data_IF_986777085093
#
_entry.id   IF_986777085093
#
_cell.length_a   1.000
_cell.length_b   1.000
_cell.length_c   1.000
_cell.angle_alpha   90.00
_cell.angle_beta   90.00
_cell.angle_gamma   90.00
#
_symmetry.space_group_name_H-M   'P 1'
#
loop_
_entity.id
_entity.type
_entity.pdbx_description
1 polymer ?
#
# COMPACT_ATOMS: atom_id res chain seq x y z
N UNK A 1 -26.54 22.95 -29.31
CA UNK A 1 -26.74 21.56 -27.99
C UNK A 1 -25.58 20.87 -28.11
N UNK A 2 -24.97 21.02 -26.89
CA UNK A 2 -23.41 20.44 -26.93
C UNK A 2 -23.80 19.37 -26.56
N UNK A 3 -22.72 18.22 -26.90
CA UNK A 3 -22.59 17.20 -26.15
C UNK A 3 -21.44 16.81 -26.09
N UNK A 4 -20.68 16.41 -25.25
CA UNK A 4 -19.48 16.92 -24.44
C UNK A 4 -18.72 15.10 -25.00
N UNK A 5 -17.30 15.74 -25.48
CA UNK A 5 -15.73 14.99 -24.92
C UNK A 5 -16.16 13.28 -24.06
N UNK A 6 -16.26 12.76 -24.95
CA UNK A 6 -15.43 11.38 -24.54
C UNK A 6 -13.50 11.46 -25.04
N UNK A 7 -13.17 11.86 -23.99
CA UNK A 7 -12.02 12.07 -24.00
C UNK A 7 -10.95 10.79 -23.19
N UNK A 8 -10.38 10.32 -24.17
CA UNK A 8 -8.99 9.77 -24.07
C UNK A 8 -8.79 7.88 -23.46
N UNK A 9 -8.59 7.27 -24.04
CA UNK A 9 -7.92 6.01 -23.96
C UNK A 9 -7.20 6.24 -22.84
N UNK A 10 -6.53 5.42 -22.38
CA UNK A 10 -5.27 5.23 -21.33
C UNK A 10 -4.60 4.42 -21.85
N UNK A 11 -3.83 4.27 -22.26
CA UNK A 11 -2.97 3.60 -22.58
C UNK A 11 -2.66 2.41 -21.84
N UNK A 12 -2.85 0.94 -22.02
CA UNK A 12 -2.36 0.18 -20.87
C UNK A 12 -1.07 -0.26 -21.10
N UNK A 13 -0.43 0.17 -20.62
CA UNK A 13 1.31 -0.02 -20.01
C UNK A 13 1.60 -0.23 -18.62
N UNK A 14 1.75 -1.48 -18.06
CA UNK A 14 2.69 -2.64 -17.42
C UNK A 14 3.46 -3.47 -17.87
N UNK A 15 4.36 -3.15 -18.70
CA UNK A 15 5.33 -4.39 -19.37
C UNK A 15 5.24 -5.69 -18.64
N UNK A 16 5.12 -6.66 -18.82
CA UNK A 16 5.66 -8.00 -18.60
C UNK A 16 7.47 -7.98 -18.37
N UNK A 17 7.13 -8.47 -16.72
CA UNK A 17 8.74 -8.16 -16.21
C UNK A 17 8.89 -9.15 -14.91
N UNK A 18 8.99 -10.08 -15.12
CA UNK A 18 9.28 -10.67 -13.33
C UNK A 18 8.79 -10.42 -11.98
N UNK A 19 7.69 -11.32 -12.06
CA UNK A 19 7.05 -11.14 -10.76
C UNK A 19 6.63 -10.11 -9.55
N UNK A 20 7.16 -8.92 -9.95
CA UNK A 20 6.75 -7.95 -8.86
C UNK A 20 5.84 -7.03 -9.28
N UNK A 21 5.24 -6.49 -7.99
CA UNK A 21 3.73 -6.09 -8.30
C UNK A 21 3.67 -4.88 -8.72
N UNK A 22 2.07 -4.20 -9.05
CA UNK A 22 1.61 -3.24 -9.61
C UNK A 22 2.22 -2.03 -8.74
N UNK A 23 2.77 -1.22 -9.10
CA UNK A 23 2.69 0.70 -8.48
C UNK A 23 1.19 0.82 -7.97
N UNK A 24 0.70 1.53 -7.46
CA UNK A 24 -0.70 2.28 -6.76
C UNK A 24 -0.59 3.34 -8.52
N UNK A 25 -1.47 3.08 -9.17
CA UNK A 25 -2.08 4.31 -9.98
C UNK A 25 -1.90 5.51 -9.13
N UNK A 26 -1.32 6.47 -9.77
CA UNK A 26 -0.89 8.15 -9.31
C UNK A 26 -1.54 8.71 -8.84
N UNK A 27 -2.79 8.91 -9.45
CA UNK A 27 -3.80 9.50 -8.53
C UNK A 27 -4.50 8.91 -7.68
N UNK A 28 -4.59 7.81 -6.81
CA UNK A 28 -4.81 6.71 -5.81
C UNK A 28 -3.42 7.09 -4.78
N UNK A 29 -2.37 7.41 -5.16
CA UNK A 29 -0.58 7.02 -4.87
C UNK A 29 -1.20 8.42 -4.21
N UNK A 30 -1.64 9.49 -4.34
CA UNK A 30 -1.37 11.24 -4.65
C UNK A 30 -2.92 11.22 -3.17
N UNK A 31 -4.05 10.62 -3.59
CA UNK A 31 -5.16 10.76 -2.58
C UNK A 31 -4.47 9.97 -1.38
N UNK A 32 -3.83 9.42 -1.35
CA UNK A 32 -3.94 8.33 0.10
C UNK A 32 -2.48 9.00 0.45
N UNK A 33 -1.13 9.98 -0.27
CA UNK A 33 -0.26 10.23 0.30
C UNK A 33 -0.51 11.44 1.26
N UNK A 34 -1.73 12.20 0.41
CA UNK A 34 -2.16 13.51 1.16
C UNK A 34 -2.61 13.15 2.84
N UNK A 35 -3.74 12.00 2.53
CA UNK A 35 -4.44 11.74 3.49
C UNK A 35 -3.16 10.85 4.65
N UNK A 36 -2.37 10.35 4.60
CA UNK A 36 -1.42 10.04 5.25
C UNK A 36 -0.39 10.73 5.18
N UNK A 37 -0.13 11.81 5.00
CA UNK A 37 1.41 12.52 5.01
C UNK A 37 2.82 11.21 5.28
N UNK A 38 2.61 10.64 4.16
CA UNK A 38 3.79 9.38 4.04
C UNK A 38 4.01 9.43 2.71
N UNK A 39 5.38 8.81 2.18
CA UNK A 39 5.40 8.77 0.85
C UNK A 39 5.49 6.90 0.25
N UNK A 40 4.52 7.26 -0.71
CA UNK A 40 3.54 5.55 -1.31
C UNK A 40 3.94 5.33 -2.34
N UNK A 41 5.62 5.48 -2.47
CA UNK A 41 6.15 5.80 -4.00
C UNK A 41 6.39 3.95 -4.35
N UNK A 42 6.74 3.12 -2.93
CA UNK A 42 7.69 2.32 -3.02
C UNK A 42 6.56 1.08 -2.96
N UNK A 43 5.30 1.24 -2.71
CA UNK A 43 4.00 0.57 -2.50
C UNK A 43 3.63 -0.40 -4.04
N UNK A 44 3.65 -1.47 -3.64
CA UNK A 44 3.29 -2.25 -5.06
C UNK A 44 2.35 -3.40 -3.90
N UNK A 45 1.25 -3.33 -5.38
CA UNK A 45 -0.05 -3.96 -5.09
C UNK A 45 0.26 -5.44 -5.91
N UNK A 46 0.17 -6.66 -5.19
CA UNK A 46 0.20 -7.84 -5.77
C UNK A 46 -1.26 -8.65 -5.59
N UNK A 47 -1.88 -9.27 -6.89
CA UNK A 47 -3.01 -10.11 -6.71
C UNK A 47 -2.46 -11.28 -6.86
N UNK A 48 -2.99 -12.17 -5.46
CA UNK A 48 -2.22 -13.77 -5.06
C UNK A 48 -2.89 -14.50 -4.31
N UNK A 49 -3.52 -15.35 -4.26
CA UNK A 49 -4.04 -16.53 -3.51
C UNK A 49 -3.47 -16.62 -2.29
N UNK A 50 -2.23 -15.69 -1.65
CA UNK A 50 -1.69 -15.51 -0.39
C UNK A 50 -2.88 -15.46 0.78
N UNK A 51 -3.39 -14.12 0.22
CA UNK A 51 -4.60 -13.95 1.64
C UNK A 51 -5.42 -15.16 1.92
N UNK A 52 -5.76 -15.20 0.63
CA UNK A 52 -6.74 -16.74 0.86
C UNK A 52 -6.50 -17.65 2.05
N UNK A 53 -5.24 -18.07 1.79
CA UNK A 53 -4.46 -19.13 2.68
C UNK A 53 -4.79 -18.87 4.32
N UNK A 54 -4.83 -17.14 4.48
CA UNK A 54 -4.50 -16.53 5.65
C UNK A 54 -6.50 -16.65 6.10
N UNK A 55 -7.29 -16.81 5.09
CA UNK A 55 -8.63 -16.55 5.67
C UNK A 55 -8.80 -14.80 5.35
N UNK A 56 -7.99 -14.28 4.82
CA UNK A 56 -7.88 -12.97 4.65
C UNK A 56 -8.78 -12.23 2.97
N UNK A 57 -8.70 -11.33 3.38
CA UNK A 57 -9.09 -10.54 1.84
C UNK A 57 -8.05 -10.02 1.19
N UNK A 58 -7.22 -9.25 1.87
CA UNK A 58 -5.69 -8.67 1.51
C UNK A 58 -4.62 -8.49 2.91
N UNK A 59 -3.36 -8.72 2.75
CA UNK A 59 -2.52 -7.92 3.82
C UNK A 59 -1.45 -7.38 3.09
N UNK A 60 -1.13 -6.30 4.11
CA UNK A 60 0.66 -5.38 3.80
C UNK A 60 1.62 -6.10 4.44
N UNK A 61 2.84 -6.13 4.19
CA UNK A 61 4.05 -6.37 4.00
C UNK A 61 5.09 -5.85 3.70
N UNK A 62 5.69 -4.70 4.50
CA UNK A 62 6.97 -3.86 4.33
C UNK A 62 6.22 -2.91 3.74
N UNK A 63 6.28 -3.08 2.04
CA UNK A 63 5.71 -1.66 0.72
C UNK A 63 5.02 -2.78 0.19
N UNK A 64 4.90 -3.91 0.71
CA UNK A 64 4.21 -4.76 -0.72
C UNK A 64 2.75 -5.08 -0.15
N UNK A 65 1.73 -5.26 -0.44
CA UNK A 65 0.14 -5.21 -0.15
C UNK A 65 -0.59 -5.94 -1.40
N UNK A 66 -0.74 -7.43 -0.68
CA UNK A 66 -1.40 -8.61 -1.01
C UNK A 66 -3.30 -8.62 -1.17
N UNK A 67 -3.86 -8.71 -2.30
CA UNK A 67 -5.06 -8.88 -2.65
C UNK A 67 -5.38 -10.80 -3.49
N UNK A 68 -6.05 -10.71 -2.52
CA UNK A 68 -6.86 -11.94 -2.89
C UNK A 68 -7.67 -11.92 -4.21
N UNK A 69 -7.88 -12.63 -5.16
CA UNK A 69 -8.20 -12.30 -5.94
C UNK A 69 -9.47 -11.69 -6.74
N UNK A 70 -10.12 -10.56 -7.40
CA UNK A 70 -11.51 -9.59 -7.17
C UNK A 70 -11.61 -8.88 -5.88
N UNK A 71 -10.72 -9.22 -4.81
CA UNK A 71 -10.77 -8.12 -3.33
C UNK A 71 -9.97 -6.99 -4.18
N UNK A 72 -9.12 -6.46 -4.91
CA UNK A 72 -8.19 -5.56 -5.71
C UNK A 72 -9.39 -4.47 -6.52
N UNK A 73 -10.51 -3.89 -5.62
CA UNK A 73 -11.11 -2.82 -6.48
C UNK A 73 -11.45 -1.35 -5.92
N UNK A 74 -10.24 -0.80 -6.32
CA UNK A 74 -9.69 0.53 -5.82
C UNK A 74 -10.79 2.06 -6.68
N UNK A 75 -11.43 1.54 -6.96
CA UNK A 75 -12.42 2.38 -7.38
C UNK A 75 -13.66 1.90 -7.16
N UNK A 76 -14.33 1.14 -5.88
CA UNK A 76 -15.27 0.88 -5.08
C UNK A 76 -15.09 1.59 -3.62
N UNK A 77 -16.10 1.90 -3.19
CA UNK A 77 -16.07 2.38 -2.22
C UNK A 77 -15.83 1.21 -0.62
N UNK A 78 -15.86 0.16 -0.85
CA UNK A 78 -15.26 -1.13 -0.48
C UNK A 78 -13.91 -1.33 -0.60
N UNK A 79 -13.38 -1.80 -2.19
CA UNK A 79 -12.24 -1.61 -1.99
C UNK A 79 -10.99 -0.62 -1.68
N UNK A 80 -11.70 0.73 -1.79
CA UNK A 80 -10.83 2.09 -1.08
C UNK A 80 -10.80 2.07 0.09
N UNK A 81 -12.01 0.93 0.76
CA UNK A 81 -11.45 1.65 2.68
C UNK A 81 -10.72 -0.39 3.15
N UNK A 82 -10.72 -1.14 1.83
CA UNK A 82 -9.55 -2.21 2.25
C UNK A 82 -8.36 -1.73 1.87
N UNK A 83 -8.18 -0.99 1.08
CA UNK A 83 -6.85 -0.67 0.52
C UNK A 83 -6.24 0.24 1.75
N UNK A 84 -6.87 1.36 1.99
CA UNK A 84 -6.55 2.26 3.12
C UNK A 84 -6.24 1.86 4.67
N UNK A 85 -6.57 0.93 5.26
CA UNK A 85 -6.33 -0.34 5.90
C UNK A 85 -5.20 -0.54 5.73
N UNK A 86 -5.13 -1.49 4.28
CA UNK A 86 -3.55 -2.10 4.37
C UNK A 86 -2.17 -1.30 4.27
N UNK A 87 -2.72 0.05 3.93
CA UNK A 87 -1.54 0.97 3.46
C UNK A 87 -1.43 1.87 4.84
N UNK A 88 -2.35 1.96 5.63
CA UNK A 88 -2.23 1.95 7.52
C UNK A 88 -1.19 1.13 8.08
N UNK A 89 -1.62 0.27 7.95
CA UNK A 89 -0.10 -0.97 8.10
C UNK A 89 1.22 -1.10 7.38
N UNK A 90 1.20 -0.14 6.12
CA UNK A 90 2.45 -0.23 5.31
C UNK A 90 3.33 0.78 6.23
N UNK A 91 2.37 2.36 6.48
CA UNK A 91 2.61 3.51 7.18
C UNK A 91 3.29 2.68 8.51
N UNK A 92 2.17 1.76 9.29
CA UNK A 92 2.53 1.85 10.65
C UNK A 92 4.14 0.85 10.93
N UNK A 93 4.18 -0.03 9.97
CA UNK A 93 5.77 -0.94 9.84
C UNK A 93 7.37 -0.26 9.56
N UNK A 94 7.11 1.30 8.90
CA UNK A 94 7.57 1.99 8.63
C UNK A 94 8.34 2.69 9.75
N UNK A 95 7.20 2.93 10.48
CA UNK A 95 7.51 4.27 11.97
C UNK A 95 7.80 3.47 12.98
N UNK A 96 7.33 1.79 12.99
CA UNK A 96 8.10 1.20 13.80
C UNK A 96 9.35 0.23 13.77
N UNK A 97 9.80 0.37 11.99
CA UNK A 97 11.24 0.26 12.00
C UNK A 97 12.04 0.58 12.49
N UNK A 98 11.47 2.27 12.63
CA UNK A 98 13.27 3.13 13.06
C UNK A 98 13.40 2.98 13.88
N UNK A 99 12.73 2.37 15.34
CA UNK A 99 12.40 2.57 16.71
C UNK A 99 13.31 1.46 17.28
N UNK A 100 13.70 0.59 16.00
CA UNK A 100 14.73 -0.74 16.63
C UNK A 100 16.20 -0.70 16.38
N UNK A 101 16.59 0.62 15.86
CA UNK A 101 18.29 1.04 15.81
C UNK A 101 18.59 2.00 16.78
N UNK A 102 18.00 2.33 17.69
CA UNK A 102 19.02 2.62 19.03
C UNK A 102 19.97 1.98 19.83
N UNK A 103 21.21 2.01 19.37
CA UNK A 103 22.31 1.20 19.92
C UNK A 103 22.08 2.27 21.24
N UNK A 104 22.36 1.24 22.70
CA UNK A 104 22.40 1.83 23.83
C UNK A 104 22.60 3.02 24.34
N UNK A 105 22.03 3.70 25.17
CA UNK A 105 22.55 3.63 26.84
C UNK A 105 22.32 3.11 27.78
N UNK A 106 23.24 2.18 28.06
CA UNK A 106 23.12 1.20 29.26
C UNK A 106 24.14 1.99 29.65
N UNK A 107 23.21 3.21 31.21
CA UNK A 107 23.91 3.89 32.38
C UNK A 107 22.94 3.55 33.51
N UNK A 108 22.58 1.99 33.84
CA UNK A 108 21.81 2.44 35.08
C UNK A 108 23.18 2.09 36.15
N UNK A 109 23.16 3.42 36.75
CA UNK A 109 23.83 3.73 38.15
C UNK A 109 23.06 3.62 38.94
N UNK A 110 23.09 2.01 39.96
CA UNK A 110 22.61 1.82 41.22
C UNK A 110 23.75 2.84 41.98
N UNK A 111 22.56 3.86 42.85
CA UNK A 111 22.99 4.56 43.41
C UNK A 111 21.90 4.21 45.32
N UNK A 112 23.59 3.59 45.93
CA UNK A 112 23.73 3.36 47.20
C UNK A 112 21.99 3.26 48.27
#
# INVERSE_FOLDING_TARGET
MEDQGKKHLAPSASKVGKTNGAPLPASLKHEFEASFGSDLSQVRVHESHAPTHLGAKAFAHGSDIFFAPGEYQPHSDAGKKLLSHELTHVVQQRGGAAAADSPGDGTRNDER
#
